data_IF_799331872808
#
_entry.id   IF_799331872808
#
_cell.length_a   1.000
_cell.length_b   1.000
_cell.length_c   1.000
_cell.angle_alpha   90.00
_cell.angle_beta   90.00
_cell.angle_gamma   90.00
#
_symmetry.space_group_name_H-M   'P 1'
#
loop_
_entity.id
_entity.type
_entity.pdbx_description
1 polymer ?
#
# COMPACT_ATOMS: atom_id res chain seq x y z
N UNK A 1 47.81 8.13 9.92
CA UNK A 1 48.04 8.57 8.79
C UNK A 1 47.22 7.35 7.75
N UNK A 2 45.57 7.89 7.75
CA UNK A 2 44.54 7.07 7.07
C UNK A 2 44.67 8.10 5.96
N UNK A 3 44.17 6.74 4.80
CA UNK A 3 44.69 7.64 3.01
C UNK A 3 42.55 7.47 3.29
N UNK A 4 42.54 8.66 1.79
CA UNK A 4 41.48 8.71 1.61
C UNK A 4 40.28 7.67 1.04
N UNK A 5 39.67 7.46 1.80
CA UNK A 5 38.20 6.69 1.32
C UNK A 5 38.14 7.17 -0.14
N UNK A 6 38.00 6.72 -1.20
CA UNK A 6 37.27 6.79 -2.68
C UNK A 6 35.40 6.94 -2.19
N UNK A 7 35.10 7.69 -2.23
CA UNK A 7 33.58 8.02 -2.48
C UNK A 7 33.05 7.07 -3.52
N UNK A 8 32.49 5.96 -3.14
CA UNK A 8 31.47 5.27 -3.97
C UNK A 8 30.30 6.12 -4.71
N UNK A 9 30.51 7.02 -5.52
CA UNK A 9 29.20 7.51 -6.39
C UNK A 9 28.59 6.86 -7.31
N UNK A 10 27.24 6.76 -6.62
CA UNK A 10 26.81 5.93 -7.90
C UNK A 10 25.76 4.73 -8.00
N UNK A 11 25.42 4.31 -7.01
CA UNK A 11 24.32 3.50 -7.14
C UNK A 11 22.77 3.83 -7.39
N UNK A 12 22.96 3.85 -8.17
CA UNK A 12 21.17 4.42 -8.72
C UNK A 12 20.00 3.51 -8.09
N UNK A 13 19.98 3.37 -6.76
CA UNK A 13 18.91 2.56 -6.48
C UNK A 13 17.56 2.25 -7.33
N UNK A 14 17.51 1.74 -7.81
CA UNK A 14 15.87 1.12 -8.43
C UNK A 14 15.08 1.69 -7.72
N UNK A 15 14.45 3.24 -8.60
CA UNK A 15 13.18 3.21 -7.92
C UNK A 15 11.80 1.97 -7.92
N UNK A 16 11.57 1.82 -6.68
CA UNK A 16 11.15 0.56 -6.40
C UNK A 16 10.10 0.74 -4.83
N UNK A 17 8.65 0.61 -5.21
CA UNK A 17 8.08 0.47 -4.42
C UNK A 17 8.85 -0.48 -2.82
N UNK A 18 8.98 0.00 -1.91
CA UNK A 18 9.55 -0.56 -0.65
C UNK A 18 8.50 -1.25 0.29
N UNK A 19 7.86 -2.25 0.41
CA UNK A 19 7.44 -2.95 1.53
C UNK A 19 7.92 -3.65 2.79
N UNK A 20 7.15 -3.60 3.67
CA UNK A 20 7.28 -4.28 5.19
C UNK A 20 5.81 -4.91 5.49
N UNK A 21 5.60 -5.92 6.06
CA UNK A 21 4.79 -6.99 6.69
C UNK A 21 5.04 -7.37 7.95
N UNK A 22 4.32 -6.97 8.91
CA UNK A 22 5.06 -7.52 10.22
C UNK A 22 3.55 -7.33 11.57
N UNK A 23 4.04 -7.30 12.54
CA UNK A 23 2.94 -7.16 14.10
C UNK A 23 2.54 -5.43 13.56
N UNK A 24 1.24 -5.78 13.74
CA UNK A 24 0.74 -4.17 13.56
C UNK A 24 1.62 -2.94 14.52
N UNK A 25 1.49 -2.09 13.89
CA UNK A 25 2.45 -0.85 14.17
C UNK A 25 1.58 0.49 15.12
N UNK A 26 -0.10 -0.29 15.14
CA UNK A 26 -1.35 0.99 16.06
C UNK A 26 -0.90 0.13 17.44
N UNK A 27 -2.00 0.39 18.21
CA UNK A 27 -2.55 0.28 19.25
C UNK A 27 -3.24 -1.31 19.56
N UNK A 28 -2.40 -1.69 20.56
CA UNK A 28 -2.90 -3.47 20.66
C UNK A 28 -4.41 -3.35 20.82
N UNK A 29 -4.97 -2.32 21.44
CA UNK A 29 -6.51 -2.24 21.77
C UNK A 29 -7.58 -2.31 20.83
N UNK A 30 -6.86 -1.34 19.44
CA UNK A 30 -7.54 -1.51 18.06
C UNK A 30 -7.75 -3.12 17.53
N UNK A 31 -7.21 -4.09 18.05
CA UNK A 31 -7.64 -5.32 17.65
C UNK A 31 -6.67 -5.72 16.50
N UNK A 32 -6.18 -4.88 15.31
CA UNK A 32 -5.34 -5.53 14.07
C UNK A 32 -3.96 -6.01 14.87
N UNK A 33 -3.82 -7.57 14.17
CA UNK A 33 -2.44 -7.68 14.30
C UNK A 33 -1.61 -7.62 13.65
N UNK A 34 -1.47 -7.38 12.12
CA UNK A 34 -0.44 -7.33 11.22
C UNK A 34 -0.95 -5.99 11.02
N UNK A 35 0.57 -5.38 10.04
CA UNK A 35 0.42 -4.53 9.18
C UNK A 35 1.82 -4.14 8.25
N UNK A 36 0.43 -4.19 7.01
CA UNK A 36 1.60 -3.89 5.65
C UNK A 36 1.72 -2.58 5.63
N UNK A 37 3.19 -1.80 5.39
CA UNK A 37 3.25 -0.61 4.63
C UNK A 37 3.84 -0.99 3.44
N UNK A 38 3.18 -0.06 2.59
CA UNK A 38 3.84 0.08 1.35
C UNK A 38 4.11 1.58 0.96
N UNK A 39 5.46 1.97 0.69
CA UNK A 39 5.80 3.08 -0.15
C UNK A 39 5.99 3.20 -1.65
N UNK A 40 4.84 4.50 -1.95
CA UNK A 40 5.21 4.88 -3.42
C UNK A 40 5.90 6.25 -3.49
N UNK A 41 6.39 6.36 -4.52
CA UNK A 41 7.03 7.69 -4.91
C UNK A 41 6.04 8.43 -5.48
N UNK A 42 5.03 8.09 -6.34
CA UNK A 42 3.66 9.14 -6.57
C UNK A 42 2.32 8.39 -6.68
N UNK A 43 1.67 9.09 -7.35
CA UNK A 43 0.27 8.25 -7.21
C UNK A 43 0.10 7.51 -8.58
N UNK A 44 1.33 7.58 -9.50
CA UNK A 44 1.11 6.68 -10.96
C UNK A 44 2.06 5.32 -10.22
N UNK A 45 3.08 5.23 -9.18
CA UNK A 45 3.28 3.80 -8.85
C UNK A 45 2.40 3.57 -7.78
N UNK A 46 1.70 4.29 -7.46
CA UNK A 46 0.31 3.93 -6.26
C UNK A 46 -0.70 2.63 -7.81
N UNK A 47 -1.22 3.54 -8.91
CA UNK A 47 -2.09 2.90 -9.53
C UNK A 47 -1.06 1.76 -10.42
N UNK A 48 0.12 2.10 -10.77
CA UNK A 48 0.56 0.59 -11.26
C UNK A 48 1.12 -0.90 -10.20
N UNK A 49 1.22 -0.30 -8.78
CA UNK A 49 0.97 -1.41 -7.96
C UNK A 49 -0.41 -1.99 -7.89
N UNK A 50 -2.01 -1.32 -7.95
CA UNK A 50 -2.77 -1.58 -7.69
C UNK A 50 -3.57 -2.49 -8.90
N UNK A 51 -2.69 -2.24 -10.40
CA UNK A 51 -3.06 -2.75 -11.57
C UNK A 51 -2.18 -4.21 -11.79
N UNK A 52 -0.93 -4.09 -11.10
CA UNK A 52 0.18 -5.45 -11.22
C UNK A 52 -0.50 -6.72 -11.32
N UNK A 53 -0.32 -7.52 -12.49
CA UNK A 53 -0.84 -8.55 -12.12
C UNK A 53 -0.66 -9.60 -11.23
N UNK A 54 0.45 -9.56 -10.25
CA UNK A 54 0.69 -10.13 -9.04
C UNK A 54 -0.56 -9.53 -7.93
N UNK A 55 -0.75 -8.21 -8.06
CA UNK A 55 -1.64 -7.68 -7.03
C UNK A 55 -2.75 -8.36 -7.24
N UNK A 56 -3.36 -8.38 -8.33
CA UNK A 56 -4.32 -8.78 -9.15
C UNK A 56 -4.86 -9.81 -8.81
N UNK A 57 -3.51 -10.79 -8.77
CA UNK A 57 -3.71 -12.72 -8.97
C UNK A 57 -4.07 -12.57 -7.03
N UNK A 58 -3.36 -11.98 -6.27
CA UNK A 58 -2.97 -11.82 -5.07
C UNK A 58 -4.44 -11.76 -4.43
N UNK A 59 -5.16 -10.85 -4.30
CA UNK A 59 -5.94 -9.95 -3.55
C UNK A 59 -7.06 -11.21 -3.25
N UNK A 60 -7.63 -11.83 -4.45
CA UNK A 60 -8.37 -13.07 -4.31
C UNK A 60 -7.83 -14.34 -3.18
N UNK A 61 -6.91 -14.52 -3.02
CA UNK A 61 -6.52 -15.36 -2.37
C UNK A 61 -6.04 -14.79 -1.11
N UNK A 62 -5.81 -13.46 -0.58
CA UNK A 62 -5.49 -13.04 0.46
C UNK A 62 -6.89 -12.22 1.56
N UNK A 63 -7.94 -11.61 0.72
CA UNK A 63 -8.80 -10.92 1.32
C UNK A 63 -10.03 -11.60 2.19
N UNK A 64 -10.23 -12.99 1.22
CA UNK A 64 -11.00 -14.12 2.45
C UNK A 64 -10.92 -14.19 3.96
N UNK A 65 -9.42 -14.21 3.85
CA UNK A 65 -8.61 -14.44 5.79
C UNK A 65 -8.65 -13.31 6.36
N UNK A 66 -9.27 -11.81 6.32
CA UNK A 66 -9.35 -10.97 6.75
C UNK A 66 -10.41 -11.07 7.57
N UNK A 67 -10.44 -10.74 9.28
CA UNK A 67 -11.43 -10.47 9.64
C UNK A 67 -11.51 -9.34 10.04
N UNK A 68 -11.25 -8.12 9.67
CA UNK A 68 -10.92 -6.85 10.05
C UNK A 68 -9.25 -6.14 9.34
N UNK A 69 -9.79 -4.99 8.72
CA UNK A 69 -9.08 -4.42 7.79
C UNK A 69 -9.08 -2.95 7.56
N UNK A 70 -8.33 -2.20 7.86
CA UNK A 70 -7.81 -0.47 7.57
C UNK A 70 -6.99 -0.36 6.47
N UNK A 71 -7.41 0.41 5.57
CA UNK A 71 -6.75 0.59 4.45
C UNK A 71 -6.36 2.06 4.51
N UNK A 72 -5.43 3.15 4.55
CA UNK A 72 -5.36 4.28 4.03
C UNK A 72 -3.67 5.17 4.29
N UNK A 73 -3.13 6.16 4.26
CA UNK A 73 -2.32 6.44 4.21
C UNK A 73 -1.67 6.98 5.26
N UNK A 74 -0.35 6.02 5.93
CA UNK A 74 -0.38 6.31 7.38
C UNK A 74 0.45 7.65 7.53
N UNK A 75 1.40 7.79 6.30
CA UNK A 75 2.37 9.42 6.54
C UNK A 75 2.06 9.49 5.14
N UNK A 76 2.73 11.01 4.96
CA UNK A 76 3.02 11.79 3.60
C UNK A 76 3.76 12.95 4.05
N UNK A 77 4.65 12.86 2.78
CA UNK A 77 5.35 14.24 2.66
C UNK A 77 4.48 15.74 1.91
N UNK A 78 3.35 14.87 1.26
CA UNK A 78 3.37 15.54 0.18
C UNK A 78 1.66 16.39 0.64
N UNK A 79 2.10 17.68 0.76
CA UNK A 79 1.30 19.04 1.51
C UNK A 79 -0.43 19.22 0.32
N UNK A 80 -0.53 18.42 -0.54
CA UNK A 80 -1.88 18.32 -0.82
C UNK A 80 -2.72 17.98 -0.52
N UNK A 81 -4.03 19.14 -0.38
CA UNK A 81 -5.22 18.89 0.37
C UNK A 81 -5.83 18.04 0.85
N UNK A 82 -6.21 17.24 -0.97
CA UNK A 82 -6.85 16.87 -1.98
C UNK A 82 -6.29 15.21 -2.27
N UNK A 83 -5.16 14.89 -1.35
CA UNK A 83 -4.08 14.03 -2.01
C UNK A 83 -5.00 12.51 -1.41
N UNK A 84 -5.59 12.61 -0.43
CA UNK A 84 -6.80 11.42 -0.01
C UNK A 84 -7.59 11.43 -1.17
N UNK A 85 -8.25 12.26 -1.81
CA UNK A 85 -9.09 12.01 -2.76
C UNK A 85 -8.05 11.58 -4.05
N UNK A 86 -7.40 11.93 -4.32
CA UNK A 86 -6.54 12.04 -5.11
C UNK A 86 -5.53 9.99 -5.25
N UNK A 87 -5.73 9.32 -3.71
CA UNK A 87 -5.34 8.27 -3.43
C UNK A 87 -6.54 7.19 -3.66
N UNK A 88 -7.95 7.67 -3.86
CA UNK A 88 -9.25 7.35 -3.74
C UNK A 88 -9.54 6.35 -5.39
N UNK A 89 -9.39 8.04 -5.87
CA UNK A 89 -9.58 7.59 -7.26
C UNK A 89 -9.16 6.49 -7.85
N UNK A 90 -8.16 5.89 -8.08
CA UNK A 90 -7.31 4.98 -8.71
C UNK A 90 -8.19 3.57 -8.09
N UNK A 91 -8.56 3.72 -6.87
CA UNK A 91 -9.54 2.04 -5.73
C UNK A 91 -11.16 2.29 -6.57
N UNK A 92 -11.57 3.36 -6.85
CA UNK A 92 -12.73 3.17 -7.39
C UNK A 92 -12.59 2.87 -8.46
N UNK A 93 -11.68 3.15 -9.49
CA UNK A 93 -11.66 2.91 -10.73
C UNK A 93 -11.09 1.65 -10.99
N UNK A 94 -10.06 0.97 -10.16
CA UNK A 94 -10.36 -0.23 -9.82
C UNK A 94 -11.54 -1.06 -9.92
N UNK A 95 -12.19 -0.83 -9.07
CA UNK A 95 -13.63 -1.70 -8.96
C UNK A 95 -14.98 -1.19 -10.14
N UNK A 96 -14.78 -0.35 -10.47
CA UNK A 96 -15.23 -0.05 -11.75
C UNK A 96 -15.00 -1.08 -12.91
N UNK A 97 -13.54 -1.44 -12.48
CA UNK A 97 -13.01 -1.81 -13.91
C UNK A 97 -12.86 -3.57 -14.00
N UNK A 98 -13.27 -3.71 -12.47
CA UNK A 98 -13.24 -5.23 -12.36
C UNK A 98 -14.68 -5.49 -11.16
N UNK A 99 -15.46 -5.71 -11.46
CA UNK A 99 -16.85 -5.88 -10.78
C UNK A 99 -16.77 -6.67 -9.75
N UNK A 100 -15.58 -7.92 -10.10
CA UNK A 100 -15.63 -9.21 -9.13
C UNK A 100 -15.02 -8.72 -7.82
N UNK A 101 -14.49 -7.26 -8.08
CA UNK A 101 -13.73 -7.46 -6.23
C UNK A 101 -14.64 -6.72 -5.53
N UNK A 102 -15.81 -5.93 -5.85
CA UNK A 102 -16.59 -5.67 -4.70
C UNK A 102 -17.07 -6.59 -3.95
N UNK A 103 -17.36 -7.64 -4.32
CA UNK A 103 -17.93 -9.05 -3.38
C UNK A 103 -16.72 -9.38 -2.70
N UNK A 104 -15.27 -9.13 -3.52
CA UNK A 104 -14.06 -9.66 -2.72
C UNK A 104 -13.75 -9.05 -1.58
N UNK A 105 -14.21 -7.21 -1.55
CA UNK A 105 -14.02 -6.70 -0.39
C UNK A 105 -15.49 -6.90 0.66
N UNK A 106 -16.59 -7.48 0.47
CA UNK A 106 -17.79 -7.49 0.91
C UNK A 106 -17.39 -8.75 1.89
N UNK A 107 -16.61 -9.51 1.42
CA UNK A 107 -15.98 -11.05 2.07
C UNK A 107 -15.18 -10.98 3.48
N UNK A 108 -15.13 -9.18 3.88
CA UNK A 108 -13.98 -9.01 5.26
C UNK A 108 -14.66 -8.80 6.13
N UNK A 109 -15.09 -8.80 7.45
CA UNK A 109 -16.42 -8.74 8.24
C UNK A 109 -16.51 -6.93 8.96
N UNK A 110 -14.84 -6.38 8.38
CA UNK A 110 -15.04 -5.43 9.31
C UNK A 110 -13.81 -4.72 8.17
N UNK A 111 -14.20 -3.51 7.60
CA UNK A 111 -13.58 -2.49 6.50
C UNK A 111 -13.73 -1.17 6.85
N UNK A 112 -12.69 -0.77 7.12
CA UNK A 112 -12.43 0.34 7.39
C UNK A 112 -11.16 1.63 6.21
N UNK A 113 -11.81 2.17 5.64
CA UNK A 113 -11.60 3.05 4.42
C UNK A 113 -10.54 4.56 4.87
N UNK A 114 -10.07 4.58 4.94
CA UNK A 114 -9.42 6.15 5.18
C UNK A 114 -9.96 6.77 6.97
#
# INVERSE_FOLDING_TARGET
>A
MFGPAGAQEGAHRRRGDRGAVGRGLGAPEEGYTHGLVVAFDDLDALERYLYDPVHLAGDPEILPYYGRMRVGPAITDDPDPDLLAKIGAPHEAKLAKYPEWAPLMDSIPEVRIF
#
